data_IF_867533580063
#
_entry.id   IF_867533580063
#
_cell.length_a   1.000
_cell.length_b   1.000
_cell.length_c   1.000
_cell.angle_alpha   90.00
_cell.angle_beta   90.00
_cell.angle_gamma   90.00
#
_symmetry.space_group_name_H-M   'P 1'
#
loop_
_entity.id
_entity.type
_entity.pdbx_description
1 polymer ?
#
# COMPACT_ATOMS: atom_id res chain seq x y z
N UNK A 1 34.03 -0.26 77.78
CA UNK A 1 33.92 -0.46 79.04
C UNK A 1 34.02 1.39 79.32
N UNK A 2 32.88 1.51 80.38
CA UNK A 2 32.95 3.01 80.76
C UNK A 2 32.66 3.75 79.94
N UNK A 3 31.18 4.34 79.84
CA UNK A 3 30.91 5.32 80.91
C UNK A 3 30.68 6.72 79.56
N UNK A 4 29.82 7.41 79.61
CA UNK A 4 28.68 8.44 80.23
C UNK A 4 29.00 9.73 80.07
N UNK A 5 28.77 10.55 79.30
CA UNK A 5 28.25 12.19 80.61
C UNK A 5 27.42 13.06 79.26
N UNK A 6 26.00 13.39 80.26
CA UNK A 6 25.11 13.90 79.82
C UNK A 6 25.31 15.96 79.58
N UNK A 7 24.44 16.24 79.13
CA UNK A 7 23.70 17.33 79.71
C UNK A 7 24.82 18.83 79.20
N UNK A 8 24.28 19.65 78.02
CA UNK A 8 23.20 21.06 78.68
C UNK A 8 22.72 21.50 77.47
N UNK A 9 21.25 22.00 77.73
CA UNK A 9 20.04 22.34 76.71
C UNK A 9 20.14 23.89 77.47
N UNK A 10 18.89 24.77 76.72
CA UNK A 10 19.11 26.13 76.41
C UNK A 10 19.98 26.93 75.34
N UNK A 11 19.33 27.30 74.19
CA UNK A 11 18.29 28.71 74.46
C UNK A 11 17.70 28.90 73.06
N UNK A 12 16.19 28.77 73.50
CA UNK A 12 15.53 29.27 72.18
C UNK A 12 15.33 30.74 72.52
N UNK A 13 14.86 31.47 71.57
CA UNK A 13 13.51 31.89 71.28
C UNK A 13 13.47 32.03 69.75
N UNK A 14 12.52 31.91 68.68
CA UNK A 14 11.43 32.61 68.56
C UNK A 14 11.48 33.35 66.84
N UNK A 15 10.39 32.88 66.30
CA UNK A 15 9.71 33.61 65.09
C UNK A 15 10.72 33.94 64.14
N UNK A 16 10.26 33.82 62.75
CA UNK A 16 8.69 33.35 62.04
C UNK A 16 9.25 33.12 60.94
N UNK A 17 8.12 31.99 59.93
CA UNK A 17 7.39 31.25 59.48
C UNK A 17 7.45 31.57 57.91
N UNK A 18 7.81 31.00 56.94
CA UNK A 18 7.15 30.93 55.67
C UNK A 18 8.31 31.47 54.66
N UNK A 19 8.31 30.84 53.90
CA UNK A 19 8.37 29.55 52.77
C UNK A 19 9.38 29.60 51.34
N UNK A 20 9.91 27.97 50.94
CA UNK A 20 10.78 27.84 50.22
C UNK A 20 9.72 28.12 48.61
N UNK A 21 10.73 28.66 48.05
CA UNK A 21 10.32 28.91 46.56
C UNK A 21 10.70 27.14 45.91
N UNK A 22 9.56 26.77 45.35
CA UNK A 22 9.79 25.09 44.90
C UNK A 22 9.90 25.83 43.51
N UNK A 23 11.10 25.88 42.54
CA UNK A 23 10.84 26.21 41.38
C UNK A 23 10.85 24.75 40.44
N UNK A 24 9.46 25.00 39.51
CA UNK A 24 9.37 23.82 38.93
C UNK A 24 9.55 24.22 37.57
N UNK A 25 11.01 23.08 36.89
CA UNK A 25 11.38 23.48 35.77
C UNK A 25 10.13 22.63 34.98
N UNK A 26 9.49 23.40 33.95
CA UNK A 26 8.45 22.69 32.93
C UNK A 26 9.83 22.43 32.00
N UNK A 27 9.66 21.22 31.45
CA UNK A 27 9.66 20.38 30.42
C UNK A 27 8.74 20.05 29.96
N UNK A 28 8.99 21.38 28.80
CA UNK A 28 8.23 21.67 27.23
C UNK A 28 8.89 19.89 26.36
N UNK A 29 8.20 18.44 26.33
CA UNK A 29 8.54 18.02 25.17
C UNK A 29 8.11 18.17 24.06
N UNK A 30 8.75 18.72 23.63
CA UNK A 30 8.00 18.90 21.50
C UNK A 30 7.46 17.31 21.62
N UNK A 31 6.31 17.01 21.29
CA UNK A 31 5.94 16.06 20.90
C UNK A 31 5.81 16.30 19.42
N UNK A 32 6.47 15.22 18.83
CA UNK A 32 6.39 15.22 17.53
C UNK A 32 4.58 14.92 17.29
N UNK A 33 3.78 16.08 16.50
CA UNK A 33 2.68 15.13 16.35
C UNK A 33 2.53 14.01 15.45
N UNK A 34 2.06 13.13 15.97
CA UNK A 34 2.29 11.65 15.65
C UNK A 34 1.45 11.26 14.22
N UNK A 35 1.84 10.97 13.63
CA UNK A 35 1.21 10.33 12.75
C UNK A 35 -0.15 9.53 13.16
N UNK A 36 -1.31 10.30 12.96
CA UNK A 36 -2.43 9.93 13.45
C UNK A 36 -2.35 8.13 12.17
N UNK A 37 -1.90 7.09 12.73
CA UNK A 37 -2.53 6.11 12.32
C UNK A 37 -3.04 5.76 13.55
N UNK A 38 -4.33 5.72 13.03
CA UNK A 38 -5.19 5.00 13.75
C UNK A 38 -6.99 5.06 13.34
N UNK A 39 -7.11 3.88 12.32
CA UNK A 39 -8.60 3.02 11.84
C UNK A 39 -8.63 2.09 11.36
N UNK A 40 -8.23 0.48 12.04
CA UNK A 40 -7.92 -0.59 10.79
C UNK A 40 -7.47 -0.67 9.83
N UNK A 41 -6.75 -1.77 9.76
CA UNK A 41 -5.80 -1.87 8.78
C UNK A 41 -6.73 -2.47 7.55
N UNK A 42 -6.91 -1.53 6.07
CA UNK A 42 -7.05 -1.23 5.42
C UNK A 42 -6.21 -0.26 4.92
N UNK A 43 -5.32 -0.45 3.46
CA UNK A 43 -4.94 0.90 2.85
C UNK A 43 -6.06 2.01 2.65
N UNK A 44 -7.27 1.45 2.95
CA UNK A 44 -8.43 2.70 2.36
C UNK A 44 -8.82 3.81 3.15
N UNK A 45 -7.79 3.76 4.52
CA UNK A 45 -8.66 4.66 4.97
C UNK A 45 -10.16 5.19 5.82
N UNK A 46 -10.96 6.46 5.95
CA UNK A 46 -11.92 6.35 6.31
C UNK A 46 -13.02 5.58 4.38
N UNK A 47 -12.32 5.24 3.42
CA UNK A 47 -13.14 4.61 2.03
C UNK A 47 -14.22 3.42 2.67
N UNK A 48 -15.17 3.06 1.94
CA UNK A 48 -15.56 2.17 1.94
C UNK A 48 -15.56 1.05 0.92
N UNK A 49 -16.17 -0.19 1.00
CA UNK A 49 -16.97 -0.82 0.00
C UNK A 49 -18.55 -0.66 -0.63
N UNK A 50 -18.34 -0.30 -1.74
CA UNK A 50 -19.57 -0.90 -2.16
C UNK A 50 -19.86 -2.32 -1.57
N UNK A 51 -21.43 -1.92 -0.98
CA UNK A 51 -21.49 -3.52 0.01
C UNK A 51 -22.17 -4.76 -1.35
N UNK A 52 -22.84 -4.55 -2.23
CA UNK A 52 -23.39 -4.61 -3.47
C UNK A 52 -22.98 -4.53 -4.64
N UNK A 53 -21.33 -4.86 -4.73
CA UNK A 53 -21.26 -4.68 -6.23
C UNK A 53 -21.65 -5.42 -7.91
N UNK A 54 -21.62 -4.53 -8.77
CA UNK A 54 -22.34 -5.02 -9.78
C UNK A 54 -21.48 -5.09 -10.97
N UNK A 55 -20.44 -4.14 -11.00
CA UNK A 55 -19.35 -4.02 -12.38
C UNK A 55 -18.85 -5.07 -12.28
N UNK A 56 -19.19 -6.40 -12.50
CA UNK A 56 -18.04 -7.35 -12.38
C UNK A 56 -17.08 -7.93 -13.81
N UNK A 57 -15.63 -8.10 -13.84
CA UNK A 57 -15.15 -7.86 -15.11
C UNK A 57 -14.34 -9.33 -14.29
N UNK A 58 -14.10 -10.30 -15.38
CA UNK A 58 -13.13 -11.28 -15.16
C UNK A 58 -11.54 -10.64 -15.60
N UNK A 59 -10.47 -11.17 -14.89
CA UNK A 59 -9.50 -10.89 -14.79
C UNK A 59 -8.00 -11.90 -15.44
N UNK A 60 -7.90 -12.20 -16.57
CA UNK A 60 -6.82 -13.37 -16.66
C UNK A 60 -5.34 -12.89 -16.94
N UNK A 61 -4.66 -13.37 -16.07
CA UNK A 61 -2.99 -13.34 -16.33
C UNK A 61 -2.85 -14.63 -16.83
N UNK A 62 -2.12 -14.48 -17.88
CA UNK A 62 -1.19 -15.65 -18.44
C UNK A 62 0.19 -15.26 -18.14
N UNK A 63 1.35 -16.07 -18.00
CA UNK A 63 2.81 -16.30 -17.97
C UNK A 63 3.35 -17.38 -18.85
N UNK A 64 4.56 -16.78 -19.79
CA UNK A 64 5.12 -17.54 -20.53
C UNK A 64 6.45 -17.05 -20.65
N UNK A 65 6.95 -18.46 -20.55
CA UNK A 65 8.45 -19.19 -20.76
C UNK A 65 9.09 -18.72 -19.39
N UNK A 66 8.46 -18.48 -18.22
CA UNK A 66 9.15 -18.41 -17.21
C UNK A 66 10.65 -19.35 -16.74
N UNK A 67 11.49 -18.96 -16.21
CA UNK A 67 12.77 -19.68 -16.17
C UNK A 67 12.47 -20.63 -14.89
N UNK A 68 11.19 -20.52 -13.89
CA UNK A 68 10.85 -21.55 -12.78
C UNK A 68 9.56 -20.95 -12.52
N UNK A 69 8.27 -21.81 -11.68
CA UNK A 69 7.29 -21.49 -10.80
C UNK A 69 7.52 -20.20 -10.24
N UNK A 70 6.00 -20.29 -10.02
CA UNK A 70 5.53 -18.33 -9.03
C UNK A 70 4.80 -19.03 -8.03
N UNK A 71 5.32 -19.24 -6.78
CA UNK A 71 4.83 -19.87 -5.56
C UNK A 71 4.18 -18.28 -4.99
N UNK A 72 3.96 -17.64 -5.35
CA UNK A 72 3.40 -16.26 -5.24
C UNK A 72 2.78 -15.48 -5.97
N UNK A 73 1.47 -15.61 -6.25
CA UNK A 73 0.75 -14.78 -7.64
C UNK A 73 -0.42 -13.90 -6.64
N UNK A 74 -0.30 -12.79 -6.33
CA UNK A 74 -0.88 -11.97 -6.12
C UNK A 74 -1.97 -10.95 -6.78
N UNK A 75 -2.80 -11.00 -7.12
CA UNK A 75 -3.66 -9.87 -7.75
C UNK A 75 -4.18 -8.78 -6.84
N UNK A 76 -4.31 -7.75 -7.56
CA UNK A 76 -5.08 -6.17 -7.11
C UNK A 76 -5.90 -5.50 -7.82
N UNK A 77 -6.45 -4.80 -7.83
CA UNK A 77 -7.46 -3.61 -8.34
C UNK A 77 -7.42 -2.35 -7.67
N UNK A 78 -6.78 -1.68 -8.46
CA UNK A 78 -6.74 -0.06 -8.35
C UNK A 78 -7.86 0.79 -8.40
N UNK A 79 -8.33 1.76 -7.44
CA UNK A 79 -9.00 2.50 -7.15
C UNK A 79 -8.35 3.83 -7.06
N UNK A 80 -9.04 5.29 -7.88
CA UNK A 80 -8.79 6.09 -7.46
C UNK A 80 -10.09 7.49 -7.11
N UNK A 81 -10.04 8.76 -6.46
CA UNK A 81 -10.72 9.38 -6.61
C UNK A 81 -10.68 10.34 -7.65
N UNK A 82 -11.29 10.55 -8.51
CA UNK A 82 -11.14 11.70 -9.33
C UNK A 82 -11.58 12.97 -9.18
N UNK A 83 -12.10 13.19 -7.65
CA UNK A 83 -12.72 14.82 -7.69
C UNK A 83 -11.86 15.29 -6.29
N UNK A 84 -10.74 14.79 -5.59
CA UNK A 84 -9.95 14.91 -4.52
C UNK A 84 -9.99 16.30 -3.73
N UNK A 85 -9.96 17.15 -5.03
CA UNK A 85 -9.77 18.67 -4.64
C UNK A 85 -11.05 19.04 -3.99
N UNK A 86 -11.85 18.68 -4.81
CA UNK A 86 -13.70 19.11 -4.02
C UNK A 86 -13.72 18.03 -2.74
N UNK A 87 -13.69 16.80 -2.62
CA UNK A 87 -14.22 16.30 -1.38
C UNK A 87 -12.99 15.88 -0.68
N UNK A 88 -12.02 15.83 -0.63
CA UNK A 88 -10.62 15.72 0.03
C UNK A 88 -10.59 16.06 0.93
N UNK A 89 -9.48 15.65 1.55
CA UNK A 89 -9.08 16.45 2.79
C UNK A 89 -7.59 17.68 2.04
N UNK A 90 -7.90 18.73 3.03
CA UNK A 90 -6.87 19.32 2.00
C UNK A 90 -5.56 19.88 3.35
N UNK A 91 -4.29 19.96 2.33
CA UNK A 91 -3.48 19.79 3.06
C UNK A 91 -3.09 21.30 3.55
N UNK A 92 -3.23 21.63 4.34
CA UNK A 92 -2.49 23.52 4.58
C UNK A 92 -1.90 24.02 4.13
N UNK A 93 -0.57 23.42 3.88
CA UNK A 93 0.88 23.64 3.36
C UNK A 93 0.50 23.64 1.92
N UNK A 94 -0.21 23.18 1.21
CA UNK A 94 0.03 22.89 0.25
C UNK A 94 -0.92 23.36 -0.86
N UNK A 95 -2.31 23.87 0.26
CA UNK A 95 -3.65 24.18 -0.10
C UNK A 95 -4.27 23.03 -1.14
N UNK A 96 -3.70 22.07 -1.59
CA UNK A 96 -4.20 20.81 -2.42
C UNK A 96 -4.47 19.91 -1.46
N UNK A 97 -5.54 19.03 -1.99
CA UNK A 97 -6.35 17.77 -1.16
C UNK A 97 -4.83 16.89 -1.76
N UNK A 98 -4.85 15.69 -0.41
CA UNK A 98 -3.84 14.21 -0.66
C UNK A 98 -4.77 13.44 -1.65
N UNK A 99 -3.63 12.71 -2.47
CA UNK A 99 -4.50 11.83 -3.02
C UNK A 99 -5.07 10.67 -2.05
N UNK A 100 -6.51 10.15 -3.03
CA UNK A 100 -6.86 9.45 -2.69
C UNK A 100 -7.36 7.85 -2.88
N UNK A 101 -6.53 6.74 -2.77
CA UNK A 101 -6.68 5.86 -3.55
C UNK A 101 -6.61 4.46 -3.02
N UNK A 102 -6.77 3.65 -3.58
CA UNK A 102 -7.02 2.32 -2.94
C UNK A 102 -7.07 1.03 -3.54
N UNK A 103 -5.86 0.16 -3.09
CA UNK A 103 -5.43 -1.14 -4.08
C UNK A 103 -6.55 -2.62 -2.61
N UNK A 104 -7.40 -2.93 -3.45
CA UNK A 104 -8.06 -4.26 -3.35
C UNK A 104 -7.26 -5.29 -3.73
N UNK A 105 -7.18 -6.23 -2.87
CA UNK A 105 -6.91 -7.99 -3.35
C UNK A 105 -7.79 -8.11 -4.44
N UNK A 106 -7.64 -8.99 -5.01
CA UNK A 106 -8.05 -9.84 -6.09
C UNK A 106 -7.82 -11.38 -5.88
N UNK A 107 -8.88 -12.13 -5.67
CA UNK A 107 -8.57 -13.52 -5.28
C UNK A 107 -7.94 -14.65 -6.91
N UNK A 108 -7.26 -14.95 -7.47
CA UNK A 108 -6.26 -15.47 -8.54
C UNK A 108 -6.18 -16.73 -8.46
N UNK A 109 -7.47 -17.74 -9.00
CA UNK A 109 -7.48 -19.01 -9.18
C UNK A 109 -6.77 -19.43 -10.08
N UNK A 110 -6.03 -20.33 -10.11
CA UNK A 110 -4.51 -20.96 -10.85
C UNK A 110 -5.89 -22.12 -11.51
N UNK A 111 -6.19 -21.86 -13.38
CA UNK A 111 -7.01 -23.07 -14.02
C UNK A 111 -5.87 -23.60 -14.62
N UNK A 112 -4.90 -23.37 -15.19
CA UNK A 112 -3.62 -24.04 -15.86
C UNK A 112 -2.37 -23.84 -15.19
N UNK A 113 -1.82 -24.27 -16.14
CA UNK A 113 0.12 -24.39 -15.59
C UNK A 113 0.51 -22.87 -15.45
N UNK A 114 0.35 -22.04 -16.39
CA UNK A 114 0.46 -21.11 -16.19
C UNK A 114 -0.76 -19.92 -16.14
N UNK A 115 -2.14 -20.50 -16.47
CA UNK A 115 -2.97 -19.09 -16.54
C UNK A 115 -3.56 -19.22 -14.94
N UNK A 116 -4.21 -18.04 -14.60
CA UNK A 116 -4.72 -17.52 -13.82
C UNK A 116 -6.16 -16.82 -13.94
N UNK A 117 -7.18 -16.32 -13.12
CA UNK A 117 -8.59 -16.13 -13.32
C UNK A 117 -8.89 -15.48 -12.39
N UNK A 118 -9.41 -14.33 -12.12
CA UNK A 118 -9.78 -13.55 -10.86
C UNK A 118 -11.14 -12.62 -11.34
N UNK A 119 -11.59 -12.17 -10.36
CA UNK A 119 -13.28 -11.22 -10.61
C UNK A 119 -12.73 -10.00 -9.93
N UNK A 120 -12.78 -9.21 -10.77
CA UNK A 120 -12.82 -7.60 -10.68
C UNK A 120 -13.62 -6.79 -10.49
N UNK A 121 -14.07 -6.08 -9.67
CA UNK A 121 -15.69 -5.18 -10.16
C UNK A 121 -15.35 -3.91 -10.42
N UNK A 122 -15.42 -2.79 -11.01
CA UNK A 122 -15.08 -1.51 -11.43
C UNK A 122 -16.17 -0.52 -10.07
N UNK A 123 -17.28 -1.02 -9.52
CA UNK A 123 -17.84 -0.01 -8.79
C UNK A 123 -17.98 -0.53 -7.08
N UNK A 124 -16.40 -1.62 -7.21
CA UNK A 124 -16.22 -1.96 -5.80
C UNK A 124 -15.85 -0.82 -4.40
N UNK A 125 -15.27 0.32 -5.09
CA UNK A 125 -15.19 1.12 -4.02
C UNK A 125 -16.46 2.17 -3.58
N UNK A 126 -17.03 2.55 -2.51
CA UNK A 126 -18.60 3.36 -2.36
C UNK A 126 -18.05 4.98 -2.59
N UNK A 127 -18.96 5.46 -3.43
CA UNK A 127 -18.76 7.09 -3.28
C UNK A 127 -19.60 7.77 -2.06
N UNK A 128 -18.86 8.31 -1.13
CA UNK A 128 -19.32 8.88 -0.33
C UNK A 128 -18.72 9.63 -0.10
N UNK A 129 -19.04 10.87 1.19
CA UNK A 129 -18.42 11.61 1.44
C UNK A 129 -17.79 11.73 3.03
N UNK A 130 -16.06 11.74 3.21
CA UNK A 130 -15.67 11.32 4.07
C UNK A 130 -15.22 12.71 4.72
N UNK A 131 -15.57 13.71 4.26
CA UNK A 131 -14.43 15.04 4.75
C UNK A 131 -15.68 15.84 4.88
N UNK A 132 -17.01 15.65 5.20
CA UNK A 132 -17.88 16.65 5.11
C UNK A 132 -17.82 18.15 3.86
N UNK A 133 -17.21 17.51 2.69
CA UNK A 133 -16.70 18.49 1.54
C UNK A 133 -17.57 18.07 0.23
N UNK A 134 -18.17 17.16 0.13
CA UNK A 134 -18.94 16.58 -0.85
C UNK A 134 -18.58 15.00 -1.02
N UNK A 135 -19.35 14.60 -2.09
CA UNK A 135 -19.10 13.26 -2.49
C UNK A 135 -17.94 12.75 -2.89
N UNK A 136 -16.95 11.94 -2.37
CA UNK A 136 -15.78 11.34 -3.31
C UNK A 136 -16.39 10.24 -3.94
N UNK A 137 -15.65 10.75 -5.31
CA UNK A 137 -16.47 9.95 -6.68
C UNK A 137 -15.09 8.88 -7.20
N UNK A 138 -15.22 7.75 -6.48
CA UNK A 138 -14.42 6.94 -7.19
C UNK A 138 -14.81 6.43 -8.68
N UNK A 139 -13.15 5.45 -9.23
CA UNK A 139 -13.20 4.98 -10.12
C UNK A 139 -11.72 4.30 -10.29
N UNK A 140 -12.37 3.03 -10.81
CA UNK A 140 -11.47 2.05 -11.56
C UNK A 140 -10.19 2.45 -11.82
N UNK A 141 -9.13 2.20 -11.65
CA UNK A 141 -8.11 2.67 -12.70
C UNK A 141 -6.96 1.48 -13.20
N UNK A 142 -7.30 0.62 -12.95
CA UNK A 142 -6.97 -0.58 -13.72
C UNK A 142 -6.44 -1.80 -12.50
N UNK A 143 -6.00 -3.15 -13.21
CA UNK A 143 -5.73 -4.49 -12.25
C UNK A 143 -4.38 -4.67 -12.51
N UNK A 144 -3.52 -5.25 -11.71
CA UNK A 144 -2.55 -5.67 -11.72
C UNK A 144 -1.94 -6.70 -10.81
N UNK A 145 -0.95 -7.31 -10.69
CA UNK A 145 -0.08 -8.49 -10.38
C UNK A 145 0.91 -8.24 -9.93
N UNK A 146 1.51 -8.94 -8.94
CA UNK A 146 2.82 -9.05 -8.28
C UNK A 146 2.83 -10.93 -8.27
N UNK A 147 4.27 -11.10 -9.23
CA UNK A 147 4.81 -12.14 -9.09
C UNK A 147 6.09 -12.56 -7.76
N UNK A 148 6.00 -13.30 -7.32
CA UNK A 148 7.60 -13.96 -6.44
C UNK A 148 7.46 -15.39 -6.36
N UNK A 149 8.60 -15.88 -6.74
CA UNK A 149 9.38 -17.38 -7.12
C UNK A 149 8.76 -18.43 -5.80
N UNK A 150 9.34 -18.12 -4.91
CA UNK A 150 9.23 -18.73 -3.22
C UNK A 150 7.71 -17.62 -2.08
N UNK A 151 8.55 -16.65 -2.59
CA UNK A 151 7.48 -15.58 -1.40
C UNK A 151 8.75 -15.03 -0.66
N UNK A 152 9.65 -15.36 -0.47
CA UNK A 152 11.09 -14.78 0.20
C UNK A 152 10.83 -13.01 0.09
N UNK A 153 10.97 -12.51 1.00
CA UNK A 153 11.45 -10.84 1.22
C UNK A 153 12.28 -10.32 0.63
N UNK A 154 13.59 -10.81 -0.21
CA UNK A 154 14.75 -10.66 -0.77
C UNK A 154 14.43 -10.96 -2.37
N UNK A 155 13.18 -11.49 -2.99
CA UNK A 155 13.33 -11.81 -4.10
C UNK A 155 12.83 -10.96 -4.75
N UNK A 156 13.11 -10.89 -6.07
CA UNK A 156 12.55 -9.79 -6.84
C UNK A 156 10.89 -9.90 -6.85
N UNK A 157 10.06 -8.89 -6.88
CA UNK A 157 9.11 -8.56 -7.05
C UNK A 157 8.44 -8.12 -8.76
N UNK A 158 8.25 -9.16 -9.44
CA UNK A 158 7.37 -9.09 -11.04
C UNK A 158 5.93 -8.15 -10.79
N UNK A 159 5.80 -6.98 -11.29
CA UNK A 159 4.98 -6.19 -11.26
C UNK A 159 4.39 -6.37 -12.75
N UNK A 160 2.87 -6.63 -12.81
CA UNK A 160 2.44 -6.14 -14.33
C UNK A 160 1.35 -5.61 -13.91
N UNK A 161 0.74 -4.34 -14.40
CA UNK A 161 -0.79 -3.64 -14.53
C UNK A 161 -1.24 -3.04 -15.88
N UNK A 162 -2.39 -3.60 -15.62
CA UNK A 162 -3.37 -3.06 -16.80
C UNK A 162 -4.47 -1.80 -16.67
N UNK A 163 -4.34 -0.45 -17.45
CA UNK A 163 -4.98 0.46 -17.29
C UNK A 163 -6.49 0.01 -17.54
N UNK A 164 -7.56 0.68 -16.46
CA UNK A 164 -8.98 0.90 -17.04
C UNK A 164 -9.32 0.76 -18.49
N UNK A 165 -8.92 1.46 -18.99
CA UNK A 165 -9.24 1.77 -20.22
C UNK A 165 -8.95 0.73 -21.37
N UNK A 166 -7.96 -0.03 -20.99
CA UNK A 166 -7.71 -1.03 -21.94
C UNK A 166 -8.48 -2.34 -20.90
N UNK A 167 -7.91 -2.79 -19.91
CA UNK A 167 -9.17 -3.83 -19.03
C UNK A 167 -10.42 -3.90 -19.58
N UNK A 168 -11.35 -2.17 -19.57
CA UNK A 168 -12.49 -2.52 -19.76
C UNK A 168 -13.27 -2.79 -21.02
N UNK A 169 -12.16 -2.56 -22.32
CA UNK A 169 -12.10 -2.49 -23.60
C UNK A 169 -11.79 -3.99 -23.90
N UNK A 170 -11.58 -4.57 -22.64
CA UNK A 170 -11.01 -5.81 -23.52
C UNK A 170 -9.44 -6.06 -24.15
N UNK A 171 -8.74 -5.08 -24.42
CA UNK A 171 -7.72 -4.77 -24.77
C UNK A 171 -6.42 -5.99 -23.77
N UNK A 172 -5.37 -6.58 -24.57
CA UNK A 172 -4.45 -7.18 -23.71
C UNK A 172 -3.20 -6.49 -23.29
N UNK A 173 -2.93 -6.49 -22.13
CA UNK A 173 -1.21 -5.83 -21.52
C UNK A 173 -0.20 -6.84 -21.14
N UNK A 174 0.78 -6.32 -21.72
CA UNK A 174 1.95 -7.83 -21.92
C UNK A 174 3.48 -7.29 -21.37
N UNK A 175 3.63 -7.60 -20.21
CA UNK A 175 5.29 -7.02 -19.98
C UNK A 175 6.41 -8.37 -20.07
N UNK A 176 7.66 -7.81 -20.24
CA UNK A 176 8.57 -8.54 -20.39
C UNK A 176 9.39 -8.69 -19.36
N UNK A 177 10.54 -9.51 -19.22
CA UNK A 177 10.71 -9.45 -17.80
C UNK A 177 12.27 -10.46 -18.51
N UNK A 178 13.30 -9.78 -17.77
CA UNK A 178 14.41 -10.54 -17.97
C UNK A 178 15.11 -12.45 -16.89
N UNK A 179 15.53 -13.13 -17.58
CA UNK A 179 15.41 -14.58 -16.64
C UNK A 179 16.44 -14.16 -15.86
N UNK A 180 17.42 -13.28 -15.81
CA UNK A 180 18.72 -12.91 -14.73
C UNK A 180 18.07 -12.03 -13.69
N UNK A 181 16.37 -11.50 -13.45
CA UNK A 181 16.21 -11.01 -12.24
C UNK A 181 15.54 -11.98 -11.37
N UNK A 182 15.12 -13.29 -12.36
CA UNK A 182 14.25 -14.49 -11.32
C UNK A 182 15.45 -15.29 -10.45
N UNK A 183 15.17 -15.88 -9.76
CA UNK A 183 14.50 -15.40 -8.80
C UNK A 183 14.18 -14.26 -7.88
N UNK A 184 15.60 -13.27 -7.85
CA UNK A 184 16.22 -12.48 -7.11
C UNK A 184 17.13 -11.41 -8.21
N UNK A 185 16.65 -10.74 -7.96
CA UNK A 185 18.19 -9.08 -8.90
C UNK A 185 18.95 -9.33 -7.45
N UNK A 186 20.48 -8.34 -7.83
CA UNK A 186 21.56 -7.63 -6.77
C UNK A 186 20.86 -7.21 -5.66
N UNK A 187 19.38 -6.33 -5.86
CA UNK A 187 18.89 -5.86 -4.64
C UNK A 187 17.73 -6.25 -4.10
N UNK A 188 17.60 -6.77 -3.39
CA UNK A 188 16.87 -6.75 -2.04
C UNK A 188 15.53 -6.78 -2.54
N UNK A 189 14.31 -7.05 -2.73
CA UNK A 189 13.27 -6.95 -2.54
C UNK A 189 12.57 -6.05 -4.00
N UNK A 190 13.62 -6.31 -5.04
CA UNK A 190 13.48 -5.16 -6.19
C UNK A 190 12.56 -5.50 -6.54
N UNK A 191 11.59 -4.22 -7.18
CA UNK A 191 10.79 -3.79 -7.79
C UNK A 191 10.39 -4.30 -9.29
N UNK A 192 10.47 -5.08 -10.24
CA UNK A 192 10.85 -4.88 -11.42
C UNK A 192 9.61 -4.97 -12.33
N UNK A 193 9.16 -4.13 -13.05
CA UNK A 193 7.84 -3.55 -13.68
C UNK A 193 8.19 -4.25 -15.39
N UNK A 194 9.36 -4.78 -15.51
CA UNK A 194 9.99 -5.19 -16.75
C UNK A 194 9.39 -4.01 -17.88
N UNK A 195 9.91 -4.21 -19.20
CA UNK A 195 9.43 -3.70 -20.47
C UNK A 195 8.42 -4.18 -21.11
N UNK A 196 7.70 -3.18 -22.08
CA UNK A 196 6.77 -3.41 -22.90
C UNK A 196 6.89 -4.52 -24.52
N UNK A 197 8.11 -4.64 -24.39
CA UNK A 197 8.37 -5.46 -25.88
C UNK A 197 10.17 -5.75 -25.53
N UNK A 198 10.34 -6.94 -26.02
CA UNK A 198 11.67 -7.42 -25.83
C UNK A 198 13.06 -6.50 -26.05
N UNK A 199 12.35 -5.41 -27.21
CA UNK A 199 13.51 -4.53 -27.89
C UNK A 199 13.87 -3.46 -26.59
N UNK A 200 13.09 -3.10 -25.40
CA UNK A 200 14.09 -2.09 -24.31
C UNK A 200 14.38 -3.09 -23.31
N UNK A 201 14.85 -4.72 -23.70
CA UNK A 201 16.28 -5.18 -23.23
C UNK A 201 17.79 -4.99 -23.74
N UNK A 202 18.29 -5.04 -23.42
CA UNK A 202 20.14 -4.76 -24.03
C UNK A 202 20.15 -6.00 -24.79
N UNK A 203 20.45 -5.87 -26.55
CA UNK A 203 20.46 -7.20 -27.40
C UNK A 203 20.63 -8.63 -26.74
N UNK A 204 21.97 -8.86 -25.90
CA UNK A 204 22.04 -10.05 -25.34
C UNK A 204 21.25 -10.67 -24.69
N UNK A 205 20.02 -9.81 -23.71
CA UNK A 205 19.24 -10.74 -22.54
C UNK A 205 17.71 -11.06 -23.71
N UNK A 206 17.53 -10.30 -24.81
CA UNK A 206 16.12 -10.41 -25.37
C UNK A 206 15.93 -11.78 -26.00
N UNK A 207 17.09 -12.86 -25.72
CA UNK A 207 16.65 -14.21 -26.30
C UNK A 207 16.56 -15.16 -24.53
N UNK A 208 16.63 -14.01 -23.34
CA UNK A 208 15.91 -14.93 -22.32
C UNK A 208 15.29 -14.38 -21.39
N UNK A 209 14.27 -13.92 -21.75
CA UNK A 209 12.84 -13.30 -21.38
C UNK A 209 11.86 -14.41 -21.20
N UNK A 210 10.83 -13.31 -20.09
CA UNK A 210 9.86 -14.55 -19.65
C UNK A 210 8.54 -13.26 -19.83
N UNK A 211 7.33 -13.94 -20.23
CA UNK A 211 6.31 -12.17 -20.39
C UNK A 211 5.05 -12.63 -19.37
N UNK A 212 4.43 -11.63 -18.88
CA UNK A 212 2.92 -11.77 -18.03
C UNK A 212 2.54 -10.91 -18.85
N UNK A 213 1.53 -11.73 -19.08
CA UNK A 213 -0.54 -11.12 -20.13
C UNK A 213 -1.42 -10.93 -18.85
N UNK A 214 -1.70 -9.23 -19.34
CA UNK A 214 -3.35 -9.08 -18.62
C UNK A 214 -4.15 -8.87 -19.48
N UNK A 215 -5.17 -9.75 -19.03
CA UNK A 215 -6.69 -9.19 -20.08
C UNK A 215 -8.34 -9.54 -18.94
N UNK A 216 -8.38 -8.75 -19.66
CA UNK A 216 -10.31 -8.26 -19.32
C UNK A 216 -11.15 -9.05 -20.52
N UNK A 217 -11.63 -10.80 -20.49
CA UNK A 217 -11.95 -10.98 -22.30
C UNK A 217 -13.40 -10.03 -22.03
N UNK A 218 -14.38 -10.06 -23.24
CA UNK A 218 -15.42 -9.58 -22.99
C UNK A 218 -16.46 -10.38 -22.79
N UNK A 219 -17.48 -10.65 -22.39
CA UNK A 219 -18.04 -11.63 -22.43
C UNK A 219 -18.44 -12.09 -24.10
N UNK A 220 -18.60 -12.94 -24.17
CA UNK A 220 -18.66 -13.55 -25.55
C UNK A 220 -20.35 -12.93 -26.43
N UNK A 221 -20.45 -12.36 -27.22
CA UNK A 221 -21.48 -11.62 -28.38
C UNK A 221 -22.73 -12.58 -28.12
N UNK A 222 -23.58 -12.88 -27.43
CA UNK A 222 -24.72 -13.73 -28.38
C UNK A 222 -25.27 -12.96 -29.48
#
# INVERSE_FOLDING_TARGET
MLESHACADRLRPRWQALLPCLAIVALAACHPHGAEQDAGQNERGLAKLNPTPRQAHELVLKIADAPGPFAVVEGSAQYDVINEQECGRIVPATGRAGRITSRESVQLQKVGDNEFRGTVYLDLMQDEDYYDRGVCQWKFSGAGVLLKATGADAETRFLSFIEADRFVKGDTESQHYAHLGYPRDAMDNYADYGEDAPEGFKPELRGSLFSVTLVSPQPPSH
#
